data_IF_237700629602
#
_entry.id   IF_237700629602
#
_cell.length_a   1.000
_cell.length_b   1.000
_cell.length_c   1.000
_cell.angle_alpha   90.00
_cell.angle_beta   90.00
_cell.angle_gamma   90.00
#
_symmetry.space_group_name_H-M   'P 1'
#
loop_
_entity.id
_entity.type
_entity.pdbx_description
1 polymer ?
#
# COMPACT_ATOMS: atom_id res chain seq x y z
N UNK A 1 5.08 23.10 13.36
CA UNK A 1 4.21 23.07 12.46
C UNK A 1 2.81 21.83 12.76
N UNK A 2 1.71 22.24 13.15
CA UNK A 2 0.35 21.19 13.46
C UNK A 2 -0.10 21.84 12.08
N UNK A 3 -0.93 20.70 11.46
CA UNK A 3 -1.33 20.38 10.06
C UNK A 3 -2.81 21.35 10.33
N UNK A 4 -2.89 22.63 11.19
CA UNK A 4 -4.23 23.17 10.75
C UNK A 4 -5.28 23.03 10.54
N UNK A 5 -5.68 22.52 9.52
CA UNK A 5 -6.95 22.51 8.76
C UNK A 5 -8.04 23.20 9.65
N UNK A 6 -8.37 24.50 9.85
CA UNK A 6 -9.17 25.81 10.67
C UNK A 6 -10.25 25.82 9.34
N UNK A 7 -11.55 25.19 9.88
CA UNK A 7 -12.38 25.64 9.69
C UNK A 7 -14.02 25.04 10.51
N UNK A 8 -14.09 25.66 11.41
CA UNK A 8 -15.11 25.87 12.51
C UNK A 8 -14.99 24.03 13.40
N UNK A 9 -14.48 23.93 14.19
CA UNK A 9 -14.93 22.96 15.27
C UNK A 9 -16.11 22.62 15.80
N UNK A 10 -17.39 23.11 15.11
CA UNK A 10 -18.41 23.27 15.47
C UNK A 10 -19.25 22.29 14.34
N UNK A 11 -19.05 21.85 13.23
CA UNK A 11 -19.71 20.20 11.95
C UNK A 11 -18.68 19.32 12.59
N UNK A 12 -20.24 18.29 12.72
CA UNK A 12 -19.56 16.83 13.13
C UNK A 12 -18.75 16.24 12.14
N UNK A 13 -18.06 15.46 12.74
CA UNK A 13 -17.37 14.59 11.41
C UNK A 13 -15.54 15.38 10.86
N UNK A 14 -15.79 16.53 11.47
CA UNK A 14 -14.07 17.15 11.42
C UNK A 14 -13.55 17.11 12.78
N UNK A 15 -12.22 16.96 12.34
CA UNK A 15 -11.06 16.83 13.44
C UNK A 15 -9.84 17.95 13.16
N UNK A 16 -8.97 17.96 14.41
CA UNK A 16 -7.63 18.53 14.08
C UNK A 16 -6.56 17.56 14.46
N UNK A 17 -6.23 17.22 13.08
CA UNK A 17 -4.97 15.91 12.91
C UNK A 17 -4.23 16.03 14.13
N UNK A 18 -3.89 14.93 15.02
CA UNK A 18 -3.14 14.88 16.22
C UNK A 18 -2.61 14.08 16.09
N UNK A 19 -1.69 13.29 14.87
CA UNK A 19 -0.86 12.01 14.92
C UNK A 19 0.50 12.76 14.47
N UNK A 20 1.30 12.16 14.90
CA UNK A 20 2.99 12.00 14.60
C UNK A 20 2.99 12.89 12.98
N UNK A 21 4.00 13.26 12.90
CA UNK A 21 4.60 14.02 11.75
C UNK A 21 5.06 13.37 10.54
N UNK A 22 4.90 11.89 11.11
CA UNK A 22 5.63 10.76 10.38
C UNK A 22 4.61 9.54 10.44
N UNK A 23 3.61 10.10 9.41
CA UNK A 23 2.18 8.96 9.41
C UNK A 23 1.95 9.53 8.23
N UNK A 24 1.61 8.53 7.35
CA UNK A 24 0.98 8.15 6.22
C UNK A 24 -0.57 8.09 6.43
N UNK A 25 -1.55 8.76 5.76
CA UNK A 25 -2.75 8.66 6.07
C UNK A 25 -3.47 8.80 4.79
N UNK A 26 -4.69 8.22 4.60
CA UNK A 26 -5.94 8.16 3.60
C UNK A 26 -6.84 8.74 4.16
N UNK A 27 -7.13 10.03 3.18
CA UNK A 27 -8.12 11.11 3.19
C UNK A 27 -9.13 11.20 2.09
N UNK A 28 -10.58 10.91 2.81
CA UNK A 28 -11.84 10.75 1.70
C UNK A 28 -12.48 12.46 1.53
N UNK A 29 -12.27 12.79 0.53
CA UNK A 29 -13.19 13.86 0.23
C UNK A 29 -14.69 13.65 0.25
N UNK A 30 -15.28 14.82 1.05
CA UNK A 30 -17.07 14.77 0.66
C UNK A 30 -17.06 16.26 0.45
N UNK A 31 -17.38 16.41 -0.73
CA UNK A 31 -17.71 17.67 -0.99
C UNK A 31 -16.22 18.45 -1.84
N UNK A 32 -15.48 19.80 -1.52
CA UNK A 32 -14.76 20.51 -2.04
C UNK A 32 -13.63 20.14 -0.60
N UNK A 33 -13.78 19.37 0.51
CA UNK A 33 -13.05 18.97 1.85
C UNK A 33 -12.77 17.82 2.08
N UNK A 34 -11.65 17.64 3.08
CA UNK A 34 -11.82 16.24 3.15
C UNK A 34 -11.81 16.49 4.97
N UNK A 35 -12.60 14.85 5.12
CA UNK A 35 -13.49 14.24 6.19
C UNK A 35 -12.81 13.62 6.84
N UNK A 36 -12.23 12.12 6.53
CA UNK A 36 -12.40 11.41 7.18
C UNK A 36 -10.51 10.89 6.87
N UNK A 37 -9.89 10.85 7.81
CA UNK A 37 -8.35 10.29 8.40
C UNK A 37 -8.10 8.88 8.59
N UNK A 38 -7.53 8.50 7.94
CA UNK A 38 -7.35 6.95 8.07
C UNK A 38 -5.67 6.88 8.09
N UNK A 39 -5.25 6.19 9.21
CA UNK A 39 -4.02 6.23 9.81
C UNK A 39 -3.68 4.88 8.72
N UNK A 40 -2.42 4.51 7.81
CA UNK A 40 -1.89 3.55 7.76
C UNK A 40 -1.04 2.87 8.37
N UNK A 41 -1.49 1.95 8.97
CA UNK A 41 -0.63 1.31 10.22
C UNK A 41 0.21 0.57 10.06
N UNK A 42 1.39 0.70 10.41
CA UNK A 42 2.73 -0.31 10.22
C UNK A 42 3.59 0.51 9.30
N UNK A 43 3.51 1.39 8.52
CA UNK A 43 4.10 1.92 7.50
C UNK A 43 5.17 2.63 7.77
N UNK A 44 5.35 3.28 8.37
CA UNK A 44 6.17 4.77 8.49
C UNK A 44 7.47 3.94 9.57
N UNK A 45 7.19 3.14 10.28
CA UNK A 45 8.29 2.54 11.19
C UNK A 45 8.80 1.36 10.33
N UNK A 46 8.12 0.68 9.23
CA UNK A 46 8.39 -0.27 8.17
C UNK A 46 9.32 -0.10 7.07
N UNK A 47 8.32 0.65 6.48
CA UNK A 47 9.15 0.88 4.93
C UNK A 47 10.54 1.85 5.21
N UNK A 48 10.91 0.68 3.90
CA UNK A 48 12.14 1.33 3.54
C UNK A 48 11.92 1.71 1.76
N UNK A 49 12.44 2.22 1.25
CA UNK A 49 12.17 3.42 -0.15
C UNK A 49 10.85 3.98 0.19
N UNK A 50 10.75 3.46 -1.40
CA UNK A 50 9.35 3.97 -1.61
C UNK A 50 7.98 3.08 -1.54
N UNK A 51 6.97 3.86 -1.80
CA UNK A 51 5.71 2.80 -2.03
C UNK A 51 4.66 3.43 -3.63
N UNK A 52 4.03 2.07 -3.68
CA UNK A 52 2.75 2.11 -4.27
C UNK A 52 1.33 2.46 -4.07
N UNK A 53 0.49 3.05 -4.46
CA UNK A 53 -0.97 3.37 -4.08
C UNK A 53 -1.65 3.19 -5.15
N UNK A 54 -2.62 2.04 -5.31
CA UNK A 54 -3.74 1.93 -6.36
C UNK A 54 -4.85 1.54 -6.00
N UNK A 55 -5.78 1.08 -6.61
CA UNK A 55 -7.08 1.32 -6.47
C UNK A 55 -7.68 0.27 -7.17
N UNK A 56 -8.30 -0.88 -7.10
CA UNK A 56 -9.06 -1.83 -7.50
C UNK A 56 -10.53 -1.52 -8.24
N UNK A 57 -10.62 -1.02 -9.02
CA UNK A 57 -11.54 -0.38 -9.64
C UNK A 57 -13.21 -1.36 -9.64
N UNK A 58 -13.04 -2.72 -9.76
CA UNK A 58 -13.39 -3.93 -9.85
C UNK A 58 -14.01 -4.34 -7.87
N UNK A 59 -13.06 -4.19 -6.87
CA UNK A 59 -13.98 -4.78 -6.11
C UNK A 59 -14.16 -3.48 -5.15
N UNK A 60 -13.70 -2.23 -5.77
CA UNK A 60 -13.66 -1.06 -5.07
C UNK A 60 -12.76 -1.47 -3.64
N UNK A 61 -11.72 -1.74 -4.18
CA UNK A 61 -10.63 -1.71 -3.13
C UNK A 61 -9.29 -0.69 -3.20
N UNK A 62 -8.89 -0.14 -1.66
CA UNK A 62 -7.58 0.53 -1.95
C UNK A 62 -6.35 0.02 -1.90
N UNK A 63 -5.22 -0.27 -2.55
CA UNK A 63 -3.94 -1.44 -1.77
C UNK A 63 -3.01 -0.15 -1.63
N UNK A 64 -2.35 -0.43 -0.51
CA UNK A 64 -0.88 0.50 -0.78
C UNK A 64 0.32 -0.78 -0.32
N UNK A 65 1.50 -0.91 -1.12
CA UNK A 65 1.95 -1.71 -0.84
C UNK A 65 3.96 -1.00 -0.76
N UNK A 66 4.70 -1.52 -0.51
CA UNK A 66 5.75 -0.84 0.09
C UNK A 66 6.72 -2.04 0.66
N UNK A 67 7.91 -2.09 0.36
CA UNK A 67 9.66 -2.93 0.99
C UNK A 67 9.37 -2.17 1.79
N UNK A 68 9.51 -3.29 3.05
CA UNK A 68 9.95 -3.39 4.19
C UNK A 68 11.41 -3.13 5.03
N UNK A 69 12.32 -2.59 5.64
CA UNK A 69 13.59 -3.00 6.03
C UNK A 69 14.37 -4.17 5.73
N UNK A 70 13.32 -5.48 6.28
CA UNK A 70 14.27 -6.46 5.88
C UNK A 70 13.78 -7.03 4.46
N UNK A 71 13.35 -6.45 3.40
CA UNK A 71 13.19 -6.56 2.28
C UNK A 71 11.96 -6.92 1.66
N UNK A 72 10.98 -7.14 2.62
CA UNK A 72 9.73 -7.74 2.76
C UNK A 72 8.80 -7.30 1.91
N UNK A 73 8.02 -7.39 0.66
CA UNK A 73 6.49 -6.87 0.21
C UNK A 73 5.44 -6.88 1.08
N UNK A 74 5.06 -5.57 1.96
CA UNK A 74 3.90 -5.52 2.50
C UNK A 74 3.02 -4.90 1.85
N UNK A 75 1.86 -5.52 2.18
CA UNK A 75 0.71 -4.71 1.47
C UNK A 75 -0.34 -4.24 2.97
N UNK A 76 -1.26 -3.41 2.70
CA UNK A 76 -2.17 -2.51 3.45
C UNK A 76 -3.02 -2.28 2.26
N UNK A 77 -4.46 -3.20 2.98
CA UNK A 77 -5.91 -2.75 2.31
C UNK A 77 -6.72 -1.95 3.28
N UNK A 78 -7.11 -1.18 2.51
CA UNK A 78 -8.53 -0.42 3.14
C UNK A 78 -9.34 -1.31 3.07
N UNK A 79 -10.11 -2.29 4.63
CA UNK A 79 -10.91 -2.91 4.62
C UNK A 79 -12.45 -1.96 5.82
N UNK A 80 -13.12 -1.32 4.58
CA UNK A 80 -14.62 -0.41 4.92
C UNK A 80 -13.20 0.95 5.69
N UNK A 81 -13.28 1.32 6.78
CA UNK A 81 -12.70 2.48 7.93
C UNK A 81 -10.69 1.99 8.72
N UNK A 82 -10.47 0.70 8.40
CA UNK A 82 -9.30 0.35 9.03
C UNK A 82 -8.51 -0.22 8.17
N UNK A 83 -7.15 0.55 7.72
CA UNK A 83 -6.18 -0.51 7.17
C UNK A 83 -5.66 -1.99 7.48
N UNK A 84 -5.84 -2.91 6.81
CA UNK A 84 -5.70 -4.46 6.97
C UNK A 84 -3.80 -4.97 6.71
N UNK A 85 -2.91 -4.54 7.46
CA UNK A 85 -1.53 -5.21 6.80
C UNK A 85 -1.52 -7.13 6.24
N UNK A 86 -0.85 -6.87 4.84
CA UNK A 86 -0.64 -8.46 5.13
C UNK A 86 0.93 -8.86 4.22
N UNK A 87 1.51 -9.75 4.17
CA UNK A 87 2.79 -9.69 3.79
C UNK A 87 2.98 -10.64 2.21
N UNK A 88 2.36 -10.44 1.54
CA UNK A 88 2.27 -10.67 -0.05
C UNK A 88 3.46 -12.07 -0.05
N UNK A 89 4.83 -11.27 -0.27
CA UNK A 89 6.30 -11.84 -0.63
C UNK A 89 6.33 -13.19 0.23
N UNK A 90 6.06 -12.98 1.59
CA UNK A 90 5.98 -14.17 2.44
C UNK A 90 5.27 -15.29 2.47
N UNK A 91 3.93 -14.87 1.91
CA UNK A 91 2.74 -15.62 2.00
C UNK A 91 3.07 -16.31 0.22
N UNK A 92 4.12 -15.50 -0.55
CA UNK A 92 4.47 -16.86 -1.76
C UNK A 92 5.99 -17.31 -1.54
N UNK A 93 6.42 -16.71 -0.73
CA UNK A 93 7.71 -17.74 -0.78
C UNK A 93 8.43 -16.87 -2.07
N UNK A 94 8.42 -15.35 -1.69
CA UNK A 94 8.87 -14.84 -2.76
C UNK A 94 10.81 -14.47 -2.39
N UNK A 95 11.41 -13.73 -3.40
CA UNK A 95 12.63 -13.56 -2.84
C UNK A 95 12.60 -12.37 -2.15
N UNK A 96 13.45 -11.75 -1.39
CA UNK A 96 13.72 -10.39 -1.17
C UNK A 96 13.58 -9.17 -1.94
N UNK A 97 13.16 -8.34 -1.72
CA UNK A 97 13.50 -7.05 -2.75
C UNK A 97 14.44 -5.91 -2.07
N UNK A 98 15.00 -5.38 -3.27
CA UNK A 98 15.80 -4.97 -3.22
C UNK A 98 15.49 -3.44 -4.01
N UNK A 99 14.42 -3.45 -4.61
CA UNK A 99 13.86 -2.23 -5.52
C UNK A 99 12.48 -1.92 -4.83
N UNK A 100 12.04 -0.56 -4.97
CA UNK A 100 10.15 -0.19 -4.61
C UNK A 100 9.62 -1.48 -5.35
N UNK A 101 8.69 -1.57 -4.76
CA UNK A 101 7.46 -2.41 -5.48
C UNK A 101 6.42 -1.24 -6.45
N UNK A 102 6.31 -2.01 -7.93
CA UNK A 102 5.04 -0.93 -8.26
C UNK A 102 4.02 -1.87 -8.67
N UNK A 103 2.89 -1.48 -8.31
CA UNK A 103 1.20 -2.45 -8.33
C UNK A 103 0.28 -1.60 -9.24
N UNK A 104 -0.20 -2.87 -9.48
CA UNK A 104 -1.88 -2.53 -10.36
C UNK A 104 -2.78 -3.43 -10.27
N UNK A 105 -4.27 -2.92 -10.33
CA UNK A 105 -5.59 -4.22 -10.51
C UNK A 105 -6.02 -4.48 -11.86
N UNK A 106 -5.89 -5.39 -11.93
CA UNK A 106 -6.86 -5.89 -13.23
C UNK A 106 -7.96 -5.34 -12.93
N UNK A 107 -8.71 -4.28 -14.19
CA UNK A 107 -9.76 -4.11 -14.01
C UNK A 107 -11.38 -4.79 -14.41
N UNK A 108 -11.06 -5.90 -14.96
CA UNK A 108 -11.98 -7.00 -15.45
C UNK A 108 -11.97 -7.75 -14.28
N UNK A 109 -11.22 -8.65 -13.92
CA UNK A 109 -10.90 -9.67 -12.75
C UNK A 109 -10.63 -9.32 -11.27
N UNK A 110 -9.89 -7.91 -11.29
CA UNK A 110 -9.55 -7.30 -9.84
C UNK A 110 -8.87 -8.63 -9.20
N UNK A 111 -7.50 -8.90 -10.32
CA UNK A 111 -6.32 -9.66 -9.65
C UNK A 111 -5.62 -8.48 -9.29
N UNK A 112 -4.94 -8.34 -8.15
CA UNK A 112 -3.35 -7.77 -8.14
C UNK A 112 -2.30 -7.75 -8.43
N UNK A 113 -1.30 -7.41 -8.60
CA UNK A 113 -0.12 -7.76 -9.13
C UNK A 113 1.11 -6.77 -8.70
N UNK A 114 2.32 -7.35 -8.32
CA UNK A 114 3.52 -6.18 -7.94
C UNK A 114 4.97 -6.82 -8.35
N UNK A 115 5.36 -5.96 -9.05
CA UNK A 115 6.87 -6.15 -9.75
C UNK A 115 7.79 -5.03 -8.90
N UNK A 116 8.91 -5.88 -8.34
CA UNK A 116 10.09 -5.75 -7.92
C UNK A 116 11.32 -6.37 -8.16
N UNK A 117 12.11 -5.38 -7.71
CA UNK A 117 13.58 -6.45 -8.38
C UNK A 117 14.07 -6.65 -7.08
N UNK A 118 14.93 -8.07 -6.99
CA UNK A 118 15.67 -8.86 -5.89
C UNK A 118 17.05 -7.73 -6.10
N UNK A 119 17.75 -8.59 -4.76
CA UNK A 119 19.66 -7.90 -4.87
C UNK A 119 20.10 -8.26 -6.11
N UNK A 120 20.08 -9.65 -6.63
CA UNK A 120 20.75 -10.18 -7.90
C UNK A 120 20.11 -9.04 -9.17
N UNK A 121 19.52 -8.28 -9.04
CA UNK A 121 18.77 -7.53 -9.94
C UNK A 121 17.72 -8.28 -11.12
N UNK A 122 17.22 -9.46 -10.24
CA UNK A 122 16.10 -10.15 -10.84
C UNK A 122 14.74 -9.10 -10.97
N UNK A 123 13.94 -9.42 -11.85
CA UNK A 123 12.43 -9.06 -11.24
C UNK A 123 11.38 -10.00 -10.99
N UNK A 124 10.92 -9.91 -10.61
CA UNK A 124 9.84 -10.85 -9.69
C UNK A 124 8.21 -9.99 -9.97
N UNK A 125 7.22 -10.70 -9.83
CA UNK A 125 6.26 -10.57 -9.53
C UNK A 125 5.17 -10.98 -8.93
N UNK A 126 4.83 -10.71 -8.02
CA UNK A 126 3.87 -11.18 -7.04
C UNK A 126 2.46 -10.90 -7.97
N UNK A 127 1.51 -12.06 -7.87
CA UNK A 127 0.11 -11.62 -7.79
C UNK A 127 -0.83 -12.13 -6.91
N UNK A 128 -1.99 -11.90 -7.28
CA UNK A 128 -3.73 -12.19 -6.33
C UNK A 128 -4.45 -12.53 -6.85
N UNK A 129 -4.99 -13.54 -6.96
CA UNK A 129 -6.69 -13.92 -7.85
C UNK A 129 -7.00 -14.81 -6.82
N UNK A 130 -7.29 -14.51 -5.28
CA UNK A 130 -7.84 -15.54 -4.29
C UNK A 130 -6.86 -16.30 -3.75
N UNK A 131 -5.67 -16.46 -4.19
CA UNK A 131 -4.20 -16.87 -3.36
C UNK A 131 -2.83 -15.95 -3.94
N UNK A 132 -2.13 -15.75 -3.40
CA UNK A 132 -0.55 -15.44 -3.61
C UNK A 132 -0.08 -16.57 -4.45
N UNK A 133 0.77 -15.95 -5.68
CA UNK A 133 1.46 -16.80 -6.41
C UNK A 133 2.63 -15.70 -6.49
N UNK A 134 4.23 -16.23 -7.00
CA UNK A 134 5.03 -15.79 -7.65
C UNK A 134 5.55 -16.22 -8.51
N UNK A 135 6.23 -15.12 -9.17
CA UNK A 135 7.20 -15.74 -10.61
C UNK A 135 8.55 -14.80 -10.76
N UNK A 136 9.66 -15.34 -11.57
CA UNK A 136 10.53 -15.04 -11.51
C UNK A 136 10.25 -14.26 -13.24
N UNK A 137 10.30 -13.01 -13.67
CA UNK A 137 10.33 -12.30 -15.04
C UNK A 137 11.77 -12.29 -15.58
N UNK A 138 12.63 -12.40 -14.90
CA UNK A 138 14.24 -11.81 -15.47
C UNK A 138 14.17 -13.30 -16.11
N UNK A 139 14.92 -13.40 -17.34
CA UNK A 139 15.53 -14.76 -17.77
C UNK A 139 16.05 -16.10 -17.08
N UNK A 140 15.96 -17.03 -17.40
CA UNK A 140 16.97 -17.68 -16.65
C UNK A 140 18.63 -17.84 -16.83
N UNK A 141 19.81 -17.12 -16.41
CA UNK A 141 20.90 -17.51 -16.79
C UNK A 141 21.00 -18.87 -17.62
N UNK A 142 21.49 -19.28 -19.00
CA UNK A 142 22.04 -20.14 -19.66
C UNK A 142 23.52 -20.64 -18.80
#
# INVERSE_FOLDING_TARGET
>A
YTFDWNERRRVPGYFTYEGDRNALVYAKEIGQRFKNQYHVAHTTDQLDGEFTLFRDAKNNRHYLAFRDTEGGIRESELQGEEWAMTRPSELASAPQAKGDPIGWAEAKTGARHYLYQSENGDVHQLSFDGKWTHQTLSPKAE
#
